data_IF_709894495847
#
_entry.id   IF_709894495847
#
_cell.length_a   1.000
_cell.length_b   1.000
_cell.length_c   1.000
_cell.angle_alpha   90.00
_cell.angle_beta   90.00
_cell.angle_gamma   90.00
#
_symmetry.space_group_name_H-M   'P 1'
#
loop_
_entity.id
_entity.type
_entity.pdbx_description
1 polymer ?
#
# COMPACT_ATOMS: atom_id res chain seq x y z
N UNK A 1 26.18 3.51 6.17
CA UNK A 1 26.91 2.80 7.04
C UNK A 1 27.01 2.05 6.12
N UNK A 2 28.34 0.95 5.97
CA UNK A 2 29.02 -0.24 5.19
C UNK A 2 27.96 -1.57 4.86
N UNK A 3 26.24 -1.55 5.75
CA UNK A 3 26.04 -2.23 5.85
C UNK A 3 24.42 -1.67 5.10
N UNK A 4 24.38 -0.67 4.92
CA UNK A 4 23.27 0.24 4.11
C UNK A 4 23.14 -0.52 3.19
N UNK A 5 22.12 -0.97 2.12
CA UNK A 5 21.98 -1.63 0.79
C UNK A 5 21.96 -0.16 0.41
N UNK A 6 23.07 -0.40 -1.03
CA UNK A 6 23.06 0.52 -2.33
C UNK A 6 22.00 0.52 -3.02
N UNK A 7 20.52 1.46 -2.38
CA UNK A 7 19.14 1.62 -2.98
C UNK A 7 19.61 2.28 -4.43
N UNK A 8 20.60 2.63 -5.27
CA UNK A 8 20.88 3.44 -6.11
C UNK A 8 20.58 2.71 -7.13
N UNK A 9 21.36 1.40 -7.02
CA UNK A 9 22.00 1.03 -7.90
C UNK A 9 20.94 -0.77 -8.02
N UNK A 10 20.19 -0.91 -7.10
CA UNK A 10 19.33 -2.14 -6.79
C UNK A 10 18.41 -2.05 -7.53
N UNK A 11 18.68 -2.61 -8.98
CA UNK A 11 17.24 -2.64 -9.66
C UNK A 11 16.60 -3.95 -8.79
N UNK A 12 15.42 -4.04 -8.60
CA UNK A 12 14.29 -5.52 -8.23
C UNK A 12 14.90 -5.94 -9.16
N UNK A 13 15.85 -7.35 -8.60
CA UNK A 13 15.72 -8.47 -9.35
C UNK A 13 14.46 -9.27 -9.46
N UNK A 14 13.40 -8.64 -9.30
CA UNK A 14 12.02 -9.00 -9.73
C UNK A 14 11.61 -9.16 -11.17
N UNK A 15 11.48 -10.67 -11.87
CA UNK A 15 10.43 -10.44 -13.00
C UNK A 15 8.98 -10.32 -12.03
N UNK A 16 8.47 -9.52 -11.98
CA UNK A 16 6.86 -9.23 -11.32
C UNK A 16 6.84 -9.82 -12.83
N UNK A 17 6.17 -11.49 -11.92
CA UNK A 17 5.52 -12.16 -13.10
C UNK A 17 3.91 -10.89 -13.02
N UNK A 18 3.36 -10.99 -13.92
CA UNK A 18 1.77 -10.39 -14.03
C UNK A 18 1.33 -11.45 -13.43
N UNK A 19 1.36 -11.17 -11.86
CA UNK A 19 0.37 -12.21 -11.15
C UNK A 19 -0.92 -12.17 -11.71
N UNK A 20 -1.56 -13.54 -12.07
CA UNK A 20 -2.88 -13.73 -12.57
C UNK A 20 -3.41 -13.01 -11.81
N UNK A 21 -4.68 -12.24 -11.71
CA UNK A 21 -5.59 -11.86 -10.89
C UNK A 21 -5.91 -12.71 -10.20
N UNK A 22 -5.63 -12.97 -8.92
CA UNK A 22 -6.60 -13.64 -7.73
C UNK A 22 -7.89 -12.92 -7.41
N UNK A 23 -8.98 -13.48 -8.53
CA UNK A 23 -9.99 -13.13 -7.96
C UNK A 23 -10.65 -13.33 -6.78
N UNK A 24 -10.49 -12.66 -5.56
CA UNK A 24 -11.26 -13.19 -4.40
C UNK A 24 -11.48 -11.74 -4.34
N UNK A 25 -13.33 -11.92 -4.24
CA UNK A 25 -13.83 -10.70 -3.76
C UNK A 25 -13.65 -10.75 -2.36
N UNK A 26 -13.56 -9.39 -1.42
CA UNK A 26 -13.18 -9.12 -0.32
C UNK A 26 -14.27 -9.46 0.59
N UNK A 27 -14.06 -10.44 1.32
CA UNK A 27 -15.72 -10.86 1.97
C UNK A 27 -15.93 -10.28 3.03
N UNK A 28 -16.99 -10.09 3.33
CA UNK A 28 -17.71 -9.29 4.40
C UNK A 28 -17.51 -9.74 5.86
N UNK A 29 -16.74 -11.06 6.31
CA UNK A 29 -16.83 -11.61 7.40
C UNK A 29 -15.21 -12.01 7.07
N UNK A 30 -13.95 -11.64 8.12
CA UNK A 30 -12.97 -12.75 7.56
C UNK A 30 -12.68 -13.66 8.28
N UNK A 31 -12.35 -14.64 7.73
CA UNK A 31 -12.54 -15.94 7.90
C UNK A 31 -10.63 -16.35 7.86
N UNK A 32 -10.22 -15.63 7.25
CA UNK A 32 -8.56 -16.45 6.95
C UNK A 32 -7.86 -14.60 6.23
N UNK A 33 -7.27 -14.25 7.71
CA UNK A 33 -6.10 -13.02 7.08
C UNK A 33 -5.66 -12.79 6.42
N UNK A 34 -4.57 -13.85 5.88
CA UNK A 34 -4.21 -13.70 4.55
C UNK A 34 -4.96 -13.57 3.36
N UNK A 35 -5.57 -14.20 3.30
CA UNK A 35 -6.51 -13.96 2.04
C UNK A 35 -7.56 -12.30 1.33
N UNK A 36 -8.17 -11.91 3.11
CA UNK A 36 -8.22 -10.50 3.59
C UNK A 36 -7.73 -9.64 2.97
N UNK A 37 -6.20 -9.63 3.53
CA UNK A 37 -5.25 -8.99 3.19
C UNK A 37 -4.49 -8.82 1.59
N UNK A 38 -4.22 -9.77 0.72
CA UNK A 38 -4.28 -10.17 -0.63
C UNK A 38 -5.61 -9.31 -1.45
N UNK A 39 -6.26 -9.66 -1.11
CA UNK A 39 -7.84 -9.70 -1.55
C UNK A 39 -7.96 -7.74 -1.73
N UNK A 40 -7.80 -7.31 -0.63
CA UNK A 40 -7.63 -5.90 -0.05
C UNK A 40 -6.75 -5.23 -1.08
N UNK A 41 -5.43 -5.63 -0.84
CA UNK A 41 -4.31 -4.75 -1.79
C UNK A 41 -4.43 -5.06 -3.21
N UNK A 42 -4.49 -6.43 -3.73
CA UNK A 42 -5.07 -5.82 -5.26
C UNK A 42 -6.25 -5.41 -5.52
N UNK A 43 -7.49 -5.85 -4.63
CA UNK A 43 -8.22 -4.77 -5.37
C UNK A 43 -8.19 -3.69 -5.37
N UNK A 44 -7.77 -2.82 -4.34
CA UNK A 44 -7.44 -1.30 -4.09
C UNK A 44 -6.15 -0.68 -5.22
N UNK A 45 -5.10 -1.18 -4.48
CA UNK A 45 -4.02 -1.23 -5.32
C UNK A 45 -3.54 -1.48 -6.20
N UNK A 46 -3.54 -2.92 -7.14
CA UNK A 46 -3.81 -3.46 -8.37
C UNK A 46 -5.04 -2.87 -9.56
N UNK A 47 -5.89 -3.16 -8.79
CA UNK A 47 -7.03 -3.49 -9.42
C UNK A 47 -8.20 -1.74 -9.89
N UNK A 48 -7.65 -0.58 -9.32
CA UNK A 48 -8.24 0.82 -9.36
C UNK A 48 -9.76 0.72 -8.34
N UNK A 49 -9.83 -0.43 -8.09
CA UNK A 49 -11.28 -0.39 -6.91
C UNK A 49 -11.83 0.40 -6.17
N UNK A 50 -11.44 1.96 -6.05
CA UNK A 50 -11.47 2.57 -5.19
C UNK A 50 -12.71 2.40 -4.32
N UNK A 51 -14.04 2.20 -4.34
CA UNK A 51 -15.65 1.99 -3.73
C UNK A 51 -14.80 1.15 -2.77
N UNK A 52 -14.07 -0.05 -2.95
CA UNK A 52 -14.21 -1.46 -2.09
C UNK A 52 -13.65 -0.48 -0.81
N UNK A 53 -12.65 0.69 -0.81
CA UNK A 53 -12.31 1.13 1.02
C UNK A 53 -13.31 1.63 1.25
N UNK A 54 -14.77 2.02 0.88
CA UNK A 54 -16.00 1.89 1.65
C UNK A 54 -16.20 0.64 2.40
N UNK A 55 -15.68 -0.46 1.66
CA UNK A 55 -16.30 -1.11 2.42
C UNK A 55 -15.55 -2.43 3.44
N UNK A 56 -14.14 -2.06 3.36
CA UNK A 56 -12.81 -2.39 4.34
C UNK A 56 -12.92 -1.91 4.85
N UNK A 57 -13.06 -0.53 5.12
CA UNK A 57 -12.66 0.73 6.19
C UNK A 57 -13.71 1.14 6.55
N UNK A 58 -13.32 1.57 8.20
CA UNK A 58 -14.20 1.98 9.19
C UNK A 58 -14.32 3.77 8.24
N UNK A 59 -15.63 4.25 8.67
CA UNK A 59 -16.00 5.72 8.20
C UNK A 59 -14.95 6.43 8.78
N UNK A 60 -14.56 6.18 10.48
CA UNK A 60 -13.58 6.93 10.57
C UNK A 60 -11.97 6.73 10.60
N UNK A 61 -11.57 5.97 9.95
CA UNK A 61 -10.51 5.53 9.94
C UNK A 61 -9.64 6.07 10.38
N UNK A 62 -8.53 5.96 10.97
CA UNK A 62 -6.75 6.97 11.54
C UNK A 62 -5.91 6.09 10.69
N UNK A 63 -5.71 7.20 10.22
CA UNK A 63 -4.47 6.84 9.18
C UNK A 63 -3.20 7.64 9.98
N UNK A 64 -2.03 6.76 9.96
CA UNK A 64 -0.66 7.76 10.42
C UNK A 64 0.26 7.09 9.63
N UNK A 65 1.02 7.95 9.19
CA UNK A 65 2.27 7.71 8.20
C UNK A 65 3.60 8.27 8.42
N UNK A 66 4.84 7.78 7.98
CA UNK A 66 6.03 8.20 7.92
C UNK A 66 5.43 9.90 7.14
N UNK A 67 6.75 10.91 7.84
CA UNK A 67 6.65 12.23 7.77
C UNK A 67 5.38 12.86 7.89
N UNK A 68 5.45 12.59 9.13
CA UNK A 68 3.99 13.17 9.71
C UNK A 68 2.98 12.96 9.25
N UNK A 69 2.76 12.59 8.35
CA UNK A 69 1.28 12.29 7.76
C UNK A 69 0.30 11.72 8.55
N UNK A 70 -0.80 12.49 8.79
CA UNK A 70 -1.78 12.08 9.49
C UNK A 70 -3.14 12.42 9.27
N UNK A 71 -3.70 11.80 9.08
CA UNK A 71 -5.68 12.17 8.66
C UNK A 71 -6.28 11.43 9.46
N UNK A 72 -8.11 11.29 9.35
CA UNK A 72 -8.93 10.82 9.86
C UNK A 72 -9.84 10.72 8.50
N UNK A 73 -10.71 9.77 8.53
CA UNK A 73 -11.98 9.46 7.67
C UNK A 73 -11.48 9.12 5.75
N UNK A 74 -11.94 7.96 5.73
CA UNK A 74 -12.32 7.68 3.83
C UNK A 74 -12.20 8.77 2.89
N UNK A 75 -12.70 9.77 3.08
CA UNK A 75 -12.15 10.60 1.77
C UNK A 75 -10.99 11.18 1.44
N UNK A 76 -10.44 11.26 3.33
CA UNK A 76 -9.17 11.59 3.25
C UNK A 76 -8.45 10.24 2.77
N UNK A 77 -8.66 9.39 3.24
CA UNK A 77 -7.43 7.75 2.43
C UNK A 77 -7.83 7.74 1.42
N UNK A 78 -9.10 7.81 0.37
CA UNK A 78 -9.00 7.56 -1.16
C UNK A 78 -8.13 8.91 -1.71
N UNK A 79 -8.32 10.08 -1.29
CA UNK A 79 -7.16 11.29 -1.86
C UNK A 79 -5.60 10.98 -1.76
N UNK A 80 -5.32 10.06 -0.46
CA UNK A 80 -4.18 9.91 -0.25
C UNK A 80 -3.94 8.64 -1.18
N UNK A 81 -4.35 7.66 -1.64
CA UNK A 81 -4.24 6.84 -2.18
C UNK A 81 -4.56 6.90 -4.14
N UNK A 82 -5.08 7.66 -4.31
CA UNK A 82 -5.37 7.87 -5.62
C UNK A 82 -4.25 9.21 -5.97
N UNK A 83 -3.72 9.97 -5.23
CA UNK A 83 -2.71 11.04 -5.28
C UNK A 83 -1.52 10.40 -5.97
N UNK A 84 -1.04 8.92 -4.85
CA UNK A 84 0.08 8.22 -5.14
C UNK A 84 -0.35 7.20 -6.64
N UNK A 85 -1.30 6.60 -6.89
CA UNK A 85 -1.92 6.18 -8.02
C UNK A 85 -2.10 7.31 -9.07
N UNK A 86 -1.81 8.30 -9.42
CA UNK A 86 -1.82 9.58 -9.87
C UNK A 86 -0.32 9.78 -10.54
N UNK A 87 0.08 9.84 -9.10
CA UNK A 87 1.91 10.14 -9.71
C UNK A 87 2.87 8.60 -10.84
N UNK A 88 2.27 7.59 -10.11
CA UNK A 88 3.07 5.98 -10.74
C UNK A 88 1.73 5.65 -11.18
N UNK A 89 0.74 6.07 -12.36
CA UNK A 89 -0.30 5.20 -12.97
C UNK A 89 -0.35 3.77 -13.41
N UNK A 90 1.32 3.13 -13.95
CA UNK A 90 1.10 1.74 -13.84
C UNK A 90 1.85 0.97 -12.48
N UNK A 91 1.69 1.81 -11.27
CA UNK A 91 1.55 1.29 -10.33
C UNK A 91 1.34 -0.28 -9.69
N UNK A 92 2.34 -1.43 -9.84
CA UNK A 92 1.97 -2.68 -9.50
C UNK A 92 3.01 -3.32 -7.84
N UNK A 93 1.55 -3.09 -7.39
CA UNK A 93 2.15 -3.61 -5.69
C UNK A 93 2.13 -4.90 -5.35
N UNK A 94 3.19 -5.53 -5.03
CA UNK A 94 2.74 -7.22 -4.84
C UNK A 94 3.21 -7.21 -2.81
N UNK A 95 2.79 -8.26 -1.67
CA UNK A 95 3.25 -8.41 -0.66
C UNK A 95 4.52 -9.40 -0.38
N UNK A 96 4.90 -8.95 0.15
CA UNK A 96 6.42 -9.52 0.45
C UNK A 96 6.40 -10.76 1.60
N UNK A 97 5.57 -10.21 2.78
CA UNK A 97 5.37 -10.57 3.76
C UNK A 97 4.30 -10.15 4.95
N UNK A 98 4.00 -10.74 5.65
CA UNK A 98 2.92 -10.73 6.37
C UNK A 98 2.75 -11.68 7.46
N UNK A 99 2.47 -10.55 8.72
CA UNK A 99 2.10 -11.56 10.35
C UNK A 99 0.83 -10.51 10.79
N UNK A 100 0.47 -11.64 11.48
CA UNK A 100 -1.06 -11.11 12.50
C UNK A 100 -0.68 -11.82 13.71
N UNK A 101 -1.58 -10.93 14.43
CA UNK A 101 -1.96 -11.54 15.90
C UNK A 101 -3.46 -11.10 16.39
N UNK A 102 -4.01 -11.48 17.05
CA UNK A 102 -5.90 -11.64 17.28
C UNK A 102 -6.51 -12.74 16.72
N UNK A 103 -7.71 -12.65 17.03
CA UNK A 103 -8.94 -13.41 16.68
C UNK A 103 -10.37 -12.36 16.11
N UNK A 104 -11.39 -12.91 15.86
CA UNK A 104 -12.69 -12.39 15.61
C UNK A 104 -13.26 -11.81 16.52
N UNK A 105 -12.79 -12.15 17.50
CA UNK A 105 -13.79 -11.84 18.89
C UNK A 105 -13.37 -10.57 19.61
N UNK A 106 -11.61 -10.46 19.68
CA UNK A 106 -10.62 -9.33 20.14
C UNK A 106 -10.41 -8.47 19.24
N UNK A 107 -10.49 -8.95 18.01
CA UNK A 107 -10.01 -8.34 16.96
C UNK A 107 -8.11 -8.37 16.16
N UNK A 108 -8.01 -8.31 15.33
CA UNK A 108 -6.63 -8.53 14.53
C UNK A 108 -5.57 -7.14 14.31
N UNK A 109 -4.38 -7.48 14.76
CA UNK A 109 -3.45 -6.67 14.86
C UNK A 109 -2.67 -7.46 13.27
N UNK A 110 -2.62 -7.04 12.11
CA UNK A 110 -1.59 -7.21 10.95
C UNK A 110 -0.53 -5.95 10.54
N UNK A 111 0.75 -6.68 10.16
CA UNK A 111 2.02 -6.09 9.47
C UNK A 111 1.86 -6.59 8.29
N UNK A 112 2.44 -6.04 7.29
CA UNK A 112 2.05 -6.34 6.44
C UNK A 112 3.28 -5.46 5.28
N UNK A 113 4.66 -5.86 5.19
CA UNK A 113 5.79 -6.03 4.32
C UNK A 113 5.34 -6.04 2.43
N UNK A 114 5.42 -4.72 2.18
CA UNK A 114 5.44 -4.44 0.60
C UNK A 114 5.93 -3.96 -0.73
N UNK A 115 5.74 -4.61 -1.30
CA UNK A 115 6.92 -3.45 -2.84
C UNK A 115 5.79 -3.44 -3.75
N UNK A 116 6.82 -2.15 -4.65
CA UNK A 116 6.14 -1.99 -5.79
C UNK A 116 6.88 -0.97 -6.81
N UNK A 117 6.76 -1.62 -7.86
CA UNK A 117 6.68 -0.85 -9.59
C UNK A 117 6.15 0.47 -9.93
N UNK A 118 6.44 1.71 -10.37
CA UNK A 118 5.59 2.50 -11.47
C UNK A 118 6.27 3.29 -11.79
N UNK A 119 6.22 4.00 -12.94
CA UNK A 119 7.05 4.96 -13.57
C UNK A 119 6.39 6.60 -13.26
N UNK A 120 7.31 7.35 -12.83
CA UNK A 120 6.87 8.57 -12.61
C UNK A 120 6.33 9.40 -13.88
N UNK A 121 5.14 9.23 -13.89
CA UNK A 121 4.04 9.59 -15.15
C UNK A 121 3.09 10.95 -15.22
N UNK A 122 2.67 10.58 -13.62
CA UNK A 122 1.51 11.46 -13.78
C UNK A 122 1.74 12.50 -12.38
N UNK A 123 1.03 13.77 -12.44
CA UNK A 123 1.11 14.71 -11.62
C UNK A 123 0.17 14.45 -10.48
N UNK A 124 1.06 14.51 -9.67
CA UNK A 124 0.75 13.68 -7.92
C UNK A 124 1.44 14.42 -7.06
N UNK A 125 1.54 13.72 -5.68
CA UNK A 125 2.37 14.26 -4.72
C UNK A 125 3.44 14.94 -4.99
N UNK A 126 4.00 13.77 -6.10
CA UNK A 126 5.77 14.37 -6.25
C UNK A 126 5.92 15.16 -7.49
N UNK A 127 5.16 16.31 -7.87
CA UNK A 127 5.63 16.93 -8.79
C UNK A 127 5.11 16.71 -10.32
N UNK A 128 5.59 17.41 -11.32
CA UNK A 128 6.01 16.87 -12.91
C UNK A 128 6.21 15.60 -13.09
N UNK A 129 5.89 14.88 -13.89
CA UNK A 129 6.24 13.57 -13.97
C UNK A 129 8.08 13.71 -15.06
N UNK A 130 8.45 12.70 -14.38
CA UNK A 130 10.13 12.79 -14.46
C UNK A 130 10.32 11.45 -15.55
N UNK A 131 9.07 10.73 -15.69
CA UNK A 131 9.11 9.44 -16.80
C UNK A 131 10.17 8.51 -16.30
N UNK A 132 10.76 8.55 -14.73
CA UNK A 132 11.60 7.46 -14.34
C UNK A 132 10.76 6.25 -13.70
N UNK A 133 11.42 5.17 -13.57
CA UNK A 133 11.31 3.75 -13.19
C UNK A 133 11.50 4.12 -11.89
N UNK A 134 10.85 3.95 -10.75
CA UNK A 134 10.38 4.23 -8.87
C UNK A 134 10.29 2.63 -8.41
N UNK A 135 11.29 2.27 -7.92
CA UNK A 135 10.47 1.22 -6.16
C UNK A 135 10.17 1.66 -5.41
N UNK A 136 8.76 1.20 -5.25
CA UNK A 136 8.51 1.60 -3.67
C UNK A 136 8.39 0.56 -2.88
N UNK A 137 9.01 0.71 -1.65
CA UNK A 137 8.60 -0.30 -0.56
C UNK A 137 8.12 0.35 0.86
N UNK A 138 7.79 -0.59 1.46
CA UNK A 138 7.05 -0.06 2.89
C UNK A 138 6.51 -1.40 4.02
N UNK A 139 6.05 -0.59 4.54
CA UNK A 139 5.01 -1.41 6.05
C UNK A 139 3.96 -0.76 5.98
N UNK A 140 2.69 -2.01 6.23
CA UNK A 140 1.50 -0.72 6.41
C UNK A 140 1.21 -2.14 7.66
N UNK A 141 0.67 -1.59 8.66
CA UNK A 141 0.12 -2.12 9.91
C UNK A 141 -1.21 -1.48 9.95
N UNK A 142 -1.89 -2.76 10.31
CA UNK A 142 -3.54 -2.67 10.44
C UNK A 142 -3.99 -2.77 11.38
N UNK A 143 -4.99 -2.31 12.84
CA UNK A 143 -5.91 -2.98 13.22
C UNK A 143 -7.21 -2.69 12.75
N UNK A 144 -7.55 -4.43 12.81
CA UNK A 144 -9.09 -4.52 12.76
C UNK A 144 -10.39 -4.96 13.76
N UNK A 145 -11.26 -4.46 13.26
CA UNK A 145 -11.98 -4.68 14.39
C UNK A 145 -13.38 -4.82 13.67
N UNK A 146 -13.91 -5.96 14.18
CA UNK A 146 -15.62 -6.01 13.60
C UNK A 146 -15.35 -6.30 12.08
N UNK A 147 -14.44 -7.00 11.59
CA UNK A 147 -14.39 -7.31 9.99
C UNK A 147 -13.98 -6.12 9.25
N UNK A 148 -13.56 -4.82 9.60
CA UNK A 148 -13.21 -3.67 9.51
C UNK A 148 -11.98 -3.15 9.68
N UNK A 149 -10.73 -2.23 9.15
CA UNK A 149 -10.10 -1.55 9.33
C UNK A 149 -10.26 -0.33 10.03
N UNK A 150 -9.80 0.05 11.55
CA UNK A 150 -10.17 0.92 12.09
C UNK A 150 -9.11 1.63 12.15
N UNK A 151 -7.59 1.42 11.91
CA UNK A 151 -6.52 2.30 12.13
C UNK A 151 -5.47 1.54 10.86
N UNK A 152 -5.34 2.56 10.60
CA UNK A 152 -3.48 2.26 9.34
C UNK A 152 -2.61 3.23 9.76
N UNK A 153 -1.09 2.32 9.78
CA UNK A 153 -0.40 2.68 9.71
C UNK A 153 0.56 2.71 8.51
N UNK A 154 1.40 3.56 7.57
CA UNK A 154 2.09 3.17 6.40
C UNK A 154 3.18 4.45 6.52
N UNK A 155 4.25 3.00 6.24
CA UNK A 155 5.42 4.07 5.89
C UNK A 155 6.31 3.22 4.81
N UNK A 156 6.82 4.26 3.80
CA UNK A 156 7.37 3.28 2.79
C UNK A 156 8.77 5.12 2.59
N UNK A 157 9.86 4.41 0.87
CA UNK A 157 10.79 4.78 1.25
C UNK A 157 10.99 5.95 0.34
N UNK A 158 9.75 7.36 0.66
CA UNK A 158 9.68 8.69 0.42
C UNK A 158 10.67 9.21 -0.36
N UNK A 159 11.93 9.25 1.05
CA UNK A 159 12.62 10.11 0.44
C UNK A 159 14.07 9.50 -0.94
N UNK A 160 14.14 7.68 -0.89
CA UNK A 160 14.83 7.06 -1.81
C UNK A 160 13.88 7.47 -3.26
N UNK A 161 12.59 7.98 -3.14
CA UNK A 161 11.45 8.02 -4.62
C UNK A 161 12.25 9.27 -4.81
N UNK A 162 12.05 10.29 -4.36
CA UNK A 162 12.60 11.46 -4.55
C UNK A 162 14.35 11.70 -4.94
N UNK A 163 14.83 11.03 -4.78
CA UNK A 163 16.61 10.82 -5.07
C UNK A 163 16.37 10.10 -6.21
N UNK A 164 15.27 9.01 -6.50
CA UNK A 164 15.42 7.85 -7.83
C UNK A 164 14.80 9.51 -9.14
N UNK A 165 13.46 10.08 -8.71
CA UNK A 165 12.84 11.25 -9.81
C UNK A 165 14.21 12.54 -9.78
N UNK A 166 14.86 12.89 -9.09
CA UNK A 166 15.76 14.15 -9.17
C UNK A 166 16.68 13.78 -9.61
N UNK A 167 17.57 12.25 -9.61
CA UNK A 167 18.89 11.72 -10.41
C UNK A 167 18.42 11.50 -11.86
#
# INVERSE_FOLDING_TARGET
GPFAPDFRNSKPKRNIKKLKPISFAIPDKIKNIREFVHAVFDTIWNRRNFSAIDSVYTKNIKFEGSTSRKFVGIPKLKHFIISLIASFPDLALSIEDLYWMGNSKDGYLVSIRWGAVGTHKGNGIYGKPSNKECYLWGITQWEIKNNKITKEWTGFNELAILIQILG
#
